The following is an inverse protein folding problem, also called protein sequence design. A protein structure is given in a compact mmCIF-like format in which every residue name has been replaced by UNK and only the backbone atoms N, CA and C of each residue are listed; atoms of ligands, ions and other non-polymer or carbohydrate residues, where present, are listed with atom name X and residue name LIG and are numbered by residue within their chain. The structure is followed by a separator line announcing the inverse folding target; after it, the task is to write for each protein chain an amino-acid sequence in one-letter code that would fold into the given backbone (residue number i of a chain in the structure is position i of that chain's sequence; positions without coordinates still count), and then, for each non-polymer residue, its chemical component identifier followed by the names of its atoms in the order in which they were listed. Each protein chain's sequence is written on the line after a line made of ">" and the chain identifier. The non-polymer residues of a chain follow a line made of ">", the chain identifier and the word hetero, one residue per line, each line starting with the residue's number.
data_IF_693822421652
#
_entry.id   IF_693822421652
#
_cell.length_a   1.000
_cell.length_b   1.000
_cell.length_c   1.000
_cell.angle_alpha   90.00
_cell.angle_beta   90.00
_cell.angle_gamma   90.00
#
_symmetry.space_group_name_H-M   'P 1'
#
loop_
_entity.id
_entity.type
_entity.pdbx_description
1 polymer ?
#
# COMPACT_ATOMS: atom_id res chain seq x y z
N UNK A 1 -15.25 4.90 20.13
CA UNK A 1 -14.19 5.36 21.28
C UNK A 1 -13.05 6.47 20.54
N UNK A 2 -12.71 7.22 21.73
CA UNK A 2 -11.39 8.43 21.08
C UNK A 2 -10.50 8.01 20.87
N UNK A 3 -10.23 8.09 19.40
CA UNK A 3 -9.09 7.71 18.64
C UNK A 3 -7.94 8.62 19.37
N UNK A 4 -6.98 7.48 19.70
CA UNK A 4 -5.73 7.54 20.25
C UNK A 4 -4.42 8.33 19.17
N UNK A 5 -3.74 9.41 19.27
CA UNK A 5 -3.28 10.15 18.61
C UNK A 5 -1.66 9.70 19.54
N UNK A 6 -1.08 8.99 18.62
CA UNK A 6 0.30 8.15 19.13
C UNK A 6 1.12 9.00 19.17
N UNK A 7 1.97 9.27 20.44
CA UNK A 7 3.09 10.14 20.41
C UNK A 7 4.37 9.09 20.00
N UNK A 8 5.97 10.02 19.61
CA UNK A 8 6.61 9.40 19.89
C UNK A 8 7.14 7.91 20.43
N UNK A 9 7.40 8.20 21.57
CA UNK A 9 7.20 6.97 22.78
C UNK A 9 6.25 5.85 22.28
N UNK A 10 5.10 6.12 22.16
CA UNK A 10 3.80 5.43 22.15
C UNK A 10 4.11 4.64 20.89
N UNK A 11 4.60 4.88 19.48
CA UNK A 11 4.80 4.62 17.96
C UNK A 11 6.47 4.04 18.97
N UNK A 12 7.52 4.39 19.43
CA UNK A 12 8.66 3.39 19.46
C UNK A 12 8.31 2.14 20.18
N UNK A 13 7.83 2.26 21.08
CA UNK A 13 6.85 0.99 22.11
C UNK A 13 6.36 0.03 21.25
N UNK A 14 5.44 0.26 20.44
CA UNK A 14 4.44 -0.11 19.63
C UNK A 14 5.33 -1.03 18.52
N UNK A 15 6.30 -0.36 17.87
CA UNK A 15 7.46 -0.89 16.87
C UNK A 15 8.04 -2.25 17.61
N UNK A 16 8.77 -1.62 18.81
CA UNK A 16 9.19 -2.63 19.50
C UNK A 16 8.77 -4.28 19.62
N UNK A 17 7.24 -4.10 20.23
CA UNK A 17 6.14 -5.18 20.39
C UNK A 17 5.45 -5.89 19.09
N UNK A 18 5.88 -4.89 17.95
CA UNK A 18 5.27 -5.34 16.96
C UNK A 18 5.93 -5.54 15.43
N UNK A 19 6.70 -5.46 15.34
CA UNK A 19 7.86 -6.09 14.13
C UNK A 19 8.05 -7.32 14.51
N UNK A 20 8.48 -7.56 13.07
CA UNK A 20 8.45 -9.22 12.65
C UNK A 20 9.50 -8.88 11.23
N UNK A 21 10.43 -10.11 11.47
CA UNK A 21 10.90 -10.26 10.37
C UNK A 21 10.36 -10.62 8.88
N UNK A 22 10.94 -9.81 7.78
CA UNK A 22 10.31 -10.10 6.50
C UNK A 22 10.66 -11.15 5.53
N UNK A 23 9.70 -11.81 5.70
CA UNK A 23 9.80 -12.97 4.55
C UNK A 23 10.00 -12.96 3.73
N UNK A 24 11.79 -13.44 3.11
CA UNK A 24 12.05 -13.17 1.40
C UNK A 24 11.06 -14.05 0.68
N UNK A 25 9.87 -15.32 1.09
CA UNK A 25 9.13 -15.75 -0.13
C UNK A 25 7.58 -15.29 -0.16
N UNK A 26 7.61 -13.87 0.78
CA UNK A 26 5.96 -13.07 0.87
C UNK A 26 6.50 -11.50 0.63
N UNK A 27 8.00 -11.08 0.33
CA UNK A 27 8.48 -10.11 -0.37
C UNK A 27 7.64 -9.43 -1.03
N UNK A 28 7.18 -9.88 -2.55
CA UNK A 28 6.62 -9.13 -3.23
C UNK A 28 4.78 -9.52 -2.97
N UNK A 29 4.37 -10.02 -2.30
CA UNK A 29 2.67 -10.31 -1.64
C UNK A 29 2.34 -8.99 -0.88
N UNK A 30 1.38 -8.01 -1.30
CA UNK A 30 1.23 -6.59 -1.20
C UNK A 30 0.50 -6.92 -0.28
N UNK A 31 0.04 -5.84 0.85
CA UNK A 31 -1.22 -5.51 1.54
C UNK A 31 -1.67 -3.95 1.58
N UNK A 32 -2.78 -3.72 2.20
CA UNK A 32 -3.29 -2.47 2.00
C UNK A 32 -2.12 -1.67 3.10
N UNK A 33 -1.81 -0.31 3.30
CA UNK A 33 -1.54 0.32 4.58
C UNK A 33 -2.68 -0.07 5.41
N UNK A 34 -4.05 -0.12 5.44
CA UNK A 34 -4.80 -0.18 6.57
C UNK A 34 -4.51 -0.77 7.61
N UNK A 35 -5.00 -0.37 9.23
CA UNK A 35 -4.63 -0.75 10.05
C UNK A 35 -5.34 -1.75 10.51
N UNK A 36 -6.62 -2.49 9.66
CA UNK A 36 -7.37 -3.33 10.33
C UNK A 36 -7.23 -4.70 10.08
N UNK A 37 -5.51 -5.07 9.19
CA UNK A 37 -5.56 -6.38 8.99
C UNK A 37 -5.02 -7.10 10.26
N UNK A 38 -5.53 -8.50 10.39
CA UNK A 38 -4.96 -9.26 11.50
C UNK A 38 -3.92 -9.88 11.62
N UNK A 39 -3.04 -9.53 12.68
CA UNK A 39 -1.56 -9.61 12.64
C UNK A 39 -1.42 -11.39 12.30
N UNK A 40 -0.82 -12.11 11.76
CA UNK A 40 -0.67 -13.87 11.73
C UNK A 40 0.87 -13.55 11.19
N UNK A 41 1.42 -14.65 11.46
CA UNK A 41 3.23 -14.95 11.05
C UNK A 41 3.01 -14.38 9.66
N UNK A 42 2.16 -15.26 8.17
CA UNK A 42 2.39 -14.95 7.12
C UNK A 42 1.73 -13.53 6.66
N UNK A 43 1.29 -12.06 7.36
CA UNK A 43 1.34 -11.09 7.09
C UNK A 43 1.96 -10.61 5.94
N UNK A 44 1.44 -10.17 4.76
CA UNK A 44 2.59 -9.81 3.83
C UNK A 44 3.32 -8.08 4.55
N UNK A 45 4.56 -8.09 4.14
CA UNK A 45 5.07 -6.66 5.15
C UNK A 45 5.34 -5.48 3.93
N UNK A 46 5.28 -5.90 2.82
CA UNK A 46 4.63 -5.21 1.54
C UNK A 46 3.56 -3.99 1.53
N UNK A 47 3.39 -3.14 2.29
CA UNK A 47 2.17 -2.65 2.85
C UNK A 47 2.42 -1.50 1.73
N UNK A 48 1.09 -1.30 1.00
CA UNK A 48 1.73 0.08 0.06
C UNK A 48 -0.23 0.48 0.16
N UNK A 49 -0.38 1.59 -0.55
CA UNK A 49 -1.92 2.54 -0.61
C UNK A 49 -2.87 1.36 -1.61
N UNK A 50 -3.73 0.47 -1.19
CA UNK A 50 -4.62 -0.31 -2.43
C UNK A 50 -4.07 -1.59 -2.63
N UNK A 51 -2.98 -1.95 -2.07
CA UNK A 51 -2.07 -2.80 -2.46
C UNK A 51 -1.99 -3.63 -4.00
N UNK A 52 -1.93 -4.32 -4.57
CA UNK A 52 -1.82 -4.51 -6.11
C UNK A 52 -2.94 -3.84 -7.01
N UNK A 53 -4.49 -3.52 -6.31
CA UNK A 53 -5.22 -2.40 -6.80
C UNK A 53 -4.57 -1.12 -7.07
N UNK A 54 -4.22 -0.54 -5.85
CA UNK A 54 -3.22 0.85 -6.00
C UNK A 54 -2.31 0.65 -6.64
N UNK A 55 -1.44 -0.85 -6.60
CA UNK A 55 -0.35 -0.48 -7.70
C UNK A 55 -0.44 -0.44 -9.16
N UNK A 56 -1.62 -1.03 -10.20
CA UNK A 56 -1.92 -0.47 -10.78
C UNK A 56 -2.10 0.94 -11.26
N UNK A 57 -2.93 1.84 -9.99
CA UNK A 57 -3.25 3.05 -10.41
C UNK A 57 -2.38 4.03 -9.94
N UNK A 58 -0.79 3.27 -9.33
CA UNK A 58 -0.11 4.18 -9.52
C UNK A 58 1.21 4.00 -10.17
N UNK A 59 0.97 2.93 -11.51
CA UNK A 59 1.19 2.44 -13.13
C UNK A 59 0.89 3.39 -14.12
N UNK A 60 -0.41 3.39 -13.96
CA UNK A 60 -1.04 4.19 -14.55
C UNK A 60 -0.97 6.12 -14.63
N UNK A 61 -1.13 6.55 -13.24
CA UNK A 61 -0.91 7.76 -12.86
C UNK A 61 0.28 8.28 -13.18
N UNK A 62 1.21 7.13 -13.22
CA UNK A 62 2.63 7.34 -13.74
C UNK A 62 3.22 7.46 -15.20
N UNK A 63 2.07 7.18 -16.01
CA UNK A 63 2.26 7.03 -17.20
C UNK A 63 1.38 8.23 -17.41
N UNK A 64 0.60 8.86 -17.20
CA UNK A 64 -0.12 10.14 -17.23
C UNK A 64 0.93 11.43 -17.10
N UNK A 65 1.10 11.46 -15.61
CA UNK A 65 2.22 12.08 -15.47
C UNK A 65 3.12 12.74 -16.07
N UNK A 66 3.75 11.18 -16.47
CA UNK A 66 5.30 11.30 -17.31
C UNK A 66 5.35 11.44 -18.71
N UNK A 67 4.25 11.15 -19.33
CA UNK A 67 3.76 11.05 -20.65
C UNK A 67 4.58 9.64 -21.27
N UNK A 68 3.96 8.40 -20.45
CA UNK A 68 4.71 7.00 -20.78
C UNK A 68 3.18 6.62 -22.05
N UNK A 69 3.17 5.95 -22.69
CA UNK A 69 2.21 5.31 -23.76
C UNK A 69 1.95 4.15 -22.79
N UNK A 70 0.50 3.60 -22.38
CA UNK A 70 0.18 2.74 -21.78
C UNK A 70 -0.38 1.37 -22.33
N UNK A 71 -0.24 0.36 -22.86
CA UNK A 71 -1.12 -1.04 -23.02
C UNK A 71 -1.51 -1.39 -21.85
N UNK A 72 -2.96 -1.42 -20.75
CA UNK A 72 -3.21 -1.74 -19.99
C UNK A 72 -3.35 -3.30 -19.47
N UNK A 73 -3.69 -3.83 -20.52
CA UNK A 73 -3.94 -5.69 -21.05
C UNK A 73 -2.17 -5.88 -20.03
N UNK A 74 -1.38 -5.32 -20.78
CA UNK A 74 -0.04 -5.30 -20.96
C UNK A 74 0.62 -5.67 -19.52
N UNK A 75 0.34 -4.02 -18.76
CA UNK A 75 0.16 -3.68 -17.40
C UNK A 75 0.14 -4.61 -16.52
N UNK A 76 -1.31 -4.96 -16.47
CA UNK A 76 -1.68 -5.81 -15.80
C UNK A 76 -1.34 -7.19 -16.05
N UNK A 77 -1.08 -7.89 -16.75
CA UNK A 77 -0.27 -9.34 -17.36
C UNK A 77 1.18 -9.07 -16.36
N UNK A 78 2.04 -8.23 -16.85
CA UNK A 78 3.15 -7.94 -15.91
C UNK A 78 2.69 -7.53 -14.32
N UNK A 79 1.99 -7.26 -14.08
CA UNK A 79 1.72 -6.90 -12.68
C UNK A 79 1.42 -9.20 -11.98
N UNK A 80 0.50 -9.28 -12.58
CA UNK A 80 0.06 -10.79 -12.66
C UNK A 80 1.58 -11.54 -12.57
N UNK A 81 2.38 -11.29 -13.61
CA UNK A 81 3.44 -12.41 -14.07
C UNK A 81 4.53 -11.81 -12.84
N UNK A 82 4.75 -10.50 -12.03
CA UNK A 82 5.67 -10.02 -10.97
C UNK A 82 4.81 -10.63 -9.53
N UNK A 83 3.60 -11.10 -9.61
CA UNK A 83 3.39 -11.46 -8.16
C UNK A 83 2.68 -12.49 -8.03
N UNK A 84 3.34 -13.74 -9.44
CA UNK A 84 3.70 -15.04 -9.49
C UNK A 84 2.34 -15.45 -9.23
N UNK A 85 1.52 -15.16 -10.56
CA UNK A 85 -0.44 -15.62 -10.45
C UNK A 85 -1.00 -14.61 -10.04
N UNK A 86 -2.57 -15.12 -10.94
CA UNK A 86 -4.06 -14.32 -10.37
C UNK A 86 -4.32 -14.77 -8.77
N UNK A 87 -3.77 -15.91 -8.65
CA UNK A 87 -3.83 -16.57 -7.20
C UNK A 87 -3.27 -16.15 -5.84
N UNK A 88 -2.34 -15.51 -6.25
CA UNK A 88 -1.07 -14.45 -5.37
C UNK A 88 -1.76 -12.78 -5.19
N UNK A 89 -2.77 -12.50 -6.22
CA UNK A 89 -3.02 -11.46 -5.99
C UNK A 89 -3.62 -11.20 -4.74
N UNK A 90 -3.34 -9.47 -3.94
CA UNK A 90 -3.76 -8.92 -3.01
C UNK A 90 -4.54 -7.91 -2.90
N UNK A 91 -5.93 -8.27 -1.91
CA UNK A 91 -6.88 -6.73 -2.16
C UNK A 91 -7.53 -7.14 -1.52
N UNK A 92 -8.21 -6.08 -1.01
CA UNK A 92 -9.65 -6.08 0.32
C UNK A 92 -10.52 -5.40 0.59
N UNK A 93 -11.32 -5.94 0.85
CA UNK A 93 -12.83 -5.35 0.93
C UNK A 93 -12.69 -4.84 2.43
N UNK A 94 -14.58 -4.52 2.73
CA UNK A 94 -14.54 -4.51 4.92
C UNK A 94 -16.06 -4.78 5.00
N UNK A 95 -16.05 -5.02 5.82
CA UNK A 95 -17.71 -5.57 6.35
C UNK A 95 -18.43 -4.79 6.64
N UNK A 96 -18.41 -3.42 5.97
CA UNK A 96 -18.85 -2.42 5.92
C UNK A 96 -19.40 -1.98 4.26
N UNK A 97 -18.60 -2.89 3.38
CA UNK A 97 -18.95 -2.54 2.01
C UNK A 97 -20.13 -3.67 1.62
N UNK A 98 -20.61 -3.06 0.69
CA UNK A 98 -21.63 -3.70 -0.71
C UNK A 98 -21.05 -5.09 -1.16
N UNK A 99 -21.84 -5.72 -0.70
CA UNK A 99 -21.91 -7.12 -0.66
C UNK A 99 -21.50 -7.49 -2.29
N UNK A 100 -20.45 -8.34 -2.98
CA UNK A 100 -20.73 -8.56 -4.70
C UNK A 100 -19.89 -7.59 -5.21
N UNK A 101 -19.16 -6.26 -4.59
CA UNK A 101 -18.49 -5.39 -5.31
C UNK A 101 -17.02 -4.99 -4.86
N UNK A 102 -16.44 -5.65 -5.65
CA UNK A 102 -14.75 -6.17 -5.66
C UNK A 102 -14.21 -4.30 -4.80
N UNK A 103 -12.86 -4.15 -4.23
CA UNK A 103 -12.66 -3.29 -3.59
C UNK A 103 -12.98 -2.17 -2.59
N UNK A 104 -14.47 -2.40 -2.51
CA UNK A 104 -15.32 -1.47 -2.12
C UNK A 104 -15.22 -0.67 -0.26
N UNK A 105 -14.76 -1.85 0.35
CA UNK A 105 -14.12 -1.51 1.58
C UNK A 105 -12.79 -1.27 1.60
N UNK A 106 -11.72 -0.85 0.39
CA UNK A 106 -10.60 -0.23 0.45
C UNK A 106 -10.80 0.91 0.57
N UNK A 107 -9.98 1.95 1.49
CA UNK A 107 -10.27 3.41 1.06
C UNK A 107 -9.46 4.01 0.77
N UNK A 108 -8.67 3.50 -0.10
CA UNK A 108 -7.61 3.95 -1.34
C UNK A 108 -8.11 4.20 -2.46
N UNK A 109 -9.36 3.13 -2.89
CA UNK A 109 -9.68 2.37 -3.67
C UNK A 109 -10.91 3.72 -3.89
N UNK A 110 -11.92 3.48 -2.91
CA UNK A 110 -12.49 4.44 -3.08
C UNK A 110 -12.05 5.87 -2.88
N UNK A 111 -11.67 6.86 -2.19
CA UNK A 111 -11.25 7.62 -2.31
C UNK A 111 -10.85 7.92 -4.11
N UNK A 112 -9.94 6.98 -4.67
CA UNK A 112 -9.77 7.00 -6.02
C UNK A 112 -11.24 6.94 -6.98
N UNK A 113 -11.63 6.80 -6.83
CA UNK A 113 -13.62 6.28 -7.00
C UNK A 113 -14.15 8.04 -7.12
N UNK A 114 -14.11 8.38 -6.10
CA UNK A 114 -14.86 9.81 -5.69
C UNK A 114 -14.02 11.06 -6.44
N UNK A 115 -12.66 10.78 -6.58
CA UNK A 115 -11.70 11.52 -6.93
C UNK A 115 -10.66 10.94 -7.75
N UNK A 116 -10.84 10.96 -9.34
CA UNK A 116 -10.03 10.38 -9.88
C UNK A 116 -8.50 11.01 -10.32
N UNK A 117 -9.28 11.99 -10.82
CA UNK A 117 -8.18 13.45 -10.84
C UNK A 117 -7.01 13.64 -9.71
N UNK A 118 -7.48 13.45 -8.76
CA UNK A 118 -6.63 13.88 -8.11
C UNK A 118 -5.47 12.52 -7.41
N UNK A 119 -5.48 11.57 -8.23
CA UNK A 119 -4.80 10.47 -8.12
C UNK A 119 -3.73 10.76 -9.71
N UNK A 120 -4.10 11.52 -10.26
CA UNK A 120 -3.85 11.09 -11.98
C UNK A 120 -4.49 10.07 -12.70
N UNK A 121 -5.71 9.96 -12.75
CA UNK A 121 -5.85 8.74 -12.80
C UNK A 121 -7.62 8.80 -14.14
N UNK A 122 -7.33 8.50 -15.04
CA UNK A 122 -8.85 8.70 -16.31
C UNK A 122 -9.73 8.02 -15.51
N UNK A 123 -11.19 8.08 -15.47
CA UNK A 123 -12.08 7.41 -15.49
C UNK A 123 -11.98 5.63 -16.26
N UNK A 124 -11.46 5.82 -17.17
CA UNK A 124 -10.96 4.41 -18.34
C UNK A 124 -10.25 3.85 -17.65
N UNK A 125 -9.25 4.21 -17.10
CA UNK A 125 -8.05 3.35 -16.05
C UNK A 125 -8.74 2.25 -14.92
N UNK A 126 -9.63 3.76 -14.18
CA UNK A 126 -10.38 3.19 -13.03
C UNK A 126 -11.72 2.31 -13.13
N UNK A 127 -12.45 2.13 -14.37
CA UNK A 127 -13.00 1.09 -14.49
C UNK A 127 -12.18 0.06 -14.93
N UNK A 128 -11.01 0.17 -15.44
CA UNK A 128 -10.37 -1.26 -16.10
C UNK A 128 -9.60 -1.49 -14.60
N UNK A 129 -9.26 -0.97 -13.79
CA UNK A 129 -8.71 -1.65 -12.54
C UNK A 129 -10.25 -2.62 -11.87
N UNK A 130 -11.45 -1.85 -11.54
CA UNK A 130 -12.70 -2.30 -10.85
C UNK A 130 -12.45 -3.80 -11.75
N UNK A 131 -12.84 -3.58 -13.04
CA UNK A 131 -12.97 -4.96 -14.04
C UNK A 131 -12.41 -5.92 -13.62
N UNK A 132 -11.22 -5.62 -13.90
CA UNK A 132 -10.23 -7.04 -13.27
C UNK A 132 -10.42 -7.73 -12.42
N UNK A 133 -10.71 -6.57 -11.34
CA UNK A 133 -10.43 -6.72 -9.98
C UNK A 133 -12.07 -8.17 -9.23
N UNK A 134 -12.74 -7.49 -10.36
CA UNK A 134 -14.24 -8.41 -10.22
C UNK A 134 -14.38 -9.30 -11.19
N UNK A 135 -13.11 -9.44 -12.37
CA UNK A 135 -12.97 -10.92 -12.82
C UNK A 135 -12.42 -12.04 -11.93
N UNK A 136 -11.28 -11.58 -11.17
CA UNK A 136 -10.21 -12.12 -10.67
C UNK A 136 -11.26 -12.87 -9.84
N UNK A 137 -12.22 -12.37 -8.89
CA UNK A 137 -12.96 -12.38 -7.74
C UNK A 137 -13.30 -13.70 -8.34
N UNK A 138 -14.60 -12.93 -8.91
CA UNK A 138 -15.23 -14.46 -10.05
C UNK A 138 -14.80 -15.04 -10.36
N UNK A 139 -13.69 -15.24 -10.78
CA UNK A 139 -12.74 -16.61 -11.01
C UNK A 139 -11.94 -17.31 -9.66
N UNK A 140 -12.67 -16.89 -8.68
CA UNK A 140 -12.36 -17.26 -7.38
C UNK A 140 -10.89 -17.32 -6.50
N UNK A 141 -9.99 -16.09 -6.84
CA UNK A 141 -9.11 -14.81 -6.20
C UNK A 141 -10.00 -14.70 -4.93
N UNK A 142 -9.29 -14.69 -3.59
CA UNK A 142 -9.60 -14.27 -2.62
C UNK A 142 -9.58 -13.10 -2.66
N UNK A 143 -10.75 -12.03 -2.05
CA UNK A 143 -10.68 -10.78 -1.75
C UNK A 143 -10.37 -11.05 -0.28
N UNK A 144 -9.54 -10.26 0.63
CA UNK A 144 -9.53 -9.98 1.96
C UNK A 144 -10.83 -9.44 2.40
N UNK A 145 -11.61 -9.73 3.38
CA UNK A 145 -12.03 -9.29 4.05
C UNK A 145 -11.76 -8.21 5.75
N UNK A 146 -11.54 -7.24 5.80
CA UNK A 146 -10.85 -6.21 7.01
C UNK A 146 -12.34 -5.91 8.59
N UNK A 147 -12.29 -6.44 9.38
CA UNK A 147 -13.31 -6.05 10.14
C UNK A 147 -12.79 -4.74 11.00
N UNK A 148 -14.39 -4.39 11.43
CA UNK A 148 -14.15 -2.72 12.36
C UNK A 148 -14.02 -1.39 12.05
N UNK A 149 -14.00 -0.95 12.85
CA UNK A 149 -13.79 0.65 12.43
C UNK A 149 -11.90 1.06 12.31
N UNK A 150 -11.85 2.08 11.59
CA UNK A 150 -10.36 2.53 11.31
C UNK A 150 -10.06 3.01 12.50
N UNK A 151 -9.43 2.74 13.43
CA UNK A 151 -8.78 3.22 14.38
C UNK A 151 -7.33 3.89 15.06
N UNK A 152 -6.53 4.20 13.39
CA UNK A 152 -5.43 4.17 13.27
C UNK A 152 -4.94 5.80 13.90
N UNK A 153 -3.97 5.32 14.89
CA UNK A 153 -3.15 6.26 15.65
C UNK A 153 -2.11 7.50 15.20
N UNK A 154 -1.34 6.66 14.19
CA UNK A 154 -0.38 7.73 13.16
C UNK A 154 -0.25 6.86 12.25
N UNK A 155 0.39 7.71 11.08
CA UNK A 155 1.06 6.78 10.04
C UNK A 155 2.68 6.44 10.23
N UNK A 156 2.77 5.57 9.69
CA UNK A 156 4.37 4.98 9.99
C UNK A 156 4.96 4.49 8.39
N UNK A 157 6.21 5.33 8.42
CA UNK A 157 7.25 4.75 7.30
C UNK A 157 8.07 4.04 7.01
N UNK A 158 8.11 3.03 6.67
CA UNK A 158 8.90 1.62 7.58
C UNK A 158 10.47 1.40 5.98
N UNK A 159 11.36 1.44 6.78
CA UNK A 159 12.61 1.30 6.01
C UNK A 159 13.78 0.33 6.70
N UNK A 160 13.87 -0.69 5.99
CA UNK A 160 14.87 -1.74 6.10
C UNK A 160 14.36 -3.42 6.09
N UNK A 161 14.77 -4.20 6.75
CA UNK A 161 14.03 -5.82 6.79
C UNK A 161 13.16 -6.09 7.35
N UNK A 162 12.60 -5.12 8.02
CA UNK A 162 11.38 -5.97 9.25
C UNK A 162 10.39 -5.02 8.93
N UNK A 163 9.08 -5.78 8.92
CA UNK A 163 7.78 -5.25 8.96
C UNK A 163 7.22 -4.88 10.22
N UNK A 164 6.04 -3.89 10.54
CA UNK A 164 5.31 -3.71 11.45
C UNK A 164 3.89 -4.25 12.11
N UNK A 165 3.07 -5.18 12.22
CA UNK A 165 2.55 -5.53 12.70
C UNK A 165 1.63 -4.38 13.13
N UNK A 166 -0.01 -4.26 12.26
CA UNK A 166 -0.53 -3.01 12.46
C UNK A 166 -1.48 -2.99 12.95
N UNK A 167 -1.40 -3.47 14.15
CA UNK A 167 -2.18 -3.76 15.10
C UNK A 167 -1.64 -4.21 16.74
N UNK A 168 -1.63 -3.56 17.75
CA UNK A 168 -0.34 -3.74 19.35
C UNK A 168 -1.92 -2.91 20.08
N UNK A 169 -1.02 -2.98 21.81
CA UNK A 169 -1.31 -2.52 23.05
C UNK A 169 -0.24 -1.02 22.94
N UNK A 170 -0.79 -0.43 23.49
CA UNK A 170 0.03 0.71 23.73
C UNK A 170 -0.10 0.68 25.42
N UNK A 171 0.62 1.73 26.09
CA UNK A 171 0.64 2.10 27.21
C UNK A 171 -0.04 3.84 27.35
N UNK A 172 -0.70 4.08 28.01
CA UNK A 172 -1.12 5.70 27.64
C UNK A 172 -1.97 5.56 29.62
N UNK A 173 -1.97 6.85 29.50
CA UNK A 173 -2.43 7.35 31.19
C UNK A 173 -3.68 7.09 31.30
N UNK A 174 -4.29 6.33 30.60
CA UNK A 174 -5.78 5.81 30.81
C UNK A 174 -5.70 3.94 30.88
N UNK A 175 -4.52 3.58 30.76
CA UNK A 175 -3.85 2.37 30.95
C UNK A 175 -3.63 1.84 29.51
N UNK A 176 -3.47 0.51 29.31
CA UNK A 176 -3.20 -0.10 27.91
C UNK A 176 -4.38 -0.08 27.02
N UNK A 177 -3.99 0.19 26.01
CA UNK A 177 -5.03 1.02 24.92
C UNK A 177 -5.08 -0.02 23.40
N UNK A 178 -5.80 -0.53 22.66
CA UNK A 178 -5.46 -1.33 21.73
C UNK A 178 -5.60 -0.52 20.43
N UNK A 179 -4.54 0.26 19.93
CA UNK A 179 -3.92 0.97 18.80
C UNK A 179 -3.86 0.63 17.41
N UNK A 180 -4.22 0.79 16.47
CA UNK A 180 -3.84 0.42 14.65
C UNK A 180 -3.25 1.18 14.75
N UNK A 181 -2.39 1.13 13.33
CA UNK A 181 -1.24 2.54 12.69
C UNK A 181 -1.92 1.93 11.05
N UNK A 182 -1.34 2.95 10.51
CA UNK A 182 -1.07 2.52 8.83
C UNK A 182 0.40 2.48 8.49
N UNK A 183 0.53 1.37 8.21
CA UNK A 183 1.99 1.68 7.57
C UNK A 183 2.19 1.44 5.91
N UNK A 184 3.02 2.42 5.63
CA UNK A 184 4.11 2.25 4.09
C UNK A 184 5.47 1.72 4.52
N UNK A 185 5.53 0.67 3.69
CA UNK A 185 6.75 -0.22 3.38
C UNK A 185 7.90 0.32 2.36
N UNK A 186 8.48 1.35 2.97
CA UNK A 186 9.30 2.05 1.66
C UNK A 186 9.98 1.36 0.89
N UNK A 187 11.08 0.30 1.53
CA UNK A 187 12.61 -0.42 1.11
C UNK A 187 11.69 -1.49 0.07
N UNK A 188 10.47 -2.15 1.01
CA UNK A 188 9.71 -3.05 0.03
C UNK A 188 8.97 -2.60 -1.36
N UNK A 189 8.51 -1.55 -1.08
CA UNK A 189 7.88 -0.63 -2.55
C UNK A 189 8.74 -1.06 -3.52
N UNK A 190 10.06 0.16 -2.75
CA UNK A 190 10.86 0.52 -3.58
C UNK A 190 11.36 -0.73 -4.60
N UNK A 191 11.71 -1.99 -3.90
CA UNK A 191 12.34 -3.31 -4.77
C UNK A 191 11.67 -3.86 -5.60
N UNK A 192 9.67 -3.78 -5.24
CA UNK A 192 9.00 -4.19 -6.02
C UNK A 192 8.54 -3.28 -7.26
N UNK A 193 9.07 -2.02 -7.41
CA UNK A 193 9.02 -1.00 -8.36
C UNK A 193 10.16 -0.77 -9.51
N UNK A 194 11.44 -1.84 -8.97
CA UNK A 194 12.62 -1.85 -9.52
C UNK A 194 12.60 -2.93 -10.48
N UNK A 195 11.40 -4.16 -9.64
CA UNK A 195 10.65 -4.98 -10.48
C UNK A 195 9.62 -4.89 -11.56
N UNK A 196 9.41 -4.45 -11.02
CA UNK A 196 7.92 -3.47 -12.04
C UNK A 196 8.94 -3.07 -13.24
N UNK A 197 9.35 -1.82 -13.09
CA UNK A 197 10.68 -0.94 -14.51
C UNK A 197 10.74 -1.90 -15.23
N UNK A 198 11.43 -3.04 -14.91
CA UNK A 198 11.93 -3.59 -15.81
C UNK A 198 10.91 -4.88 -16.45
N UNK A 199 10.10 -5.05 -16.01
CA UNK A 199 9.08 -6.25 -16.35
C UNK A 199 8.32 -4.88 -17.39
N UNK A 200 7.94 -4.03 -17.26
CA UNK A 200 6.70 -3.18 -18.01
C UNK A 200 7.63 -2.85 -19.07
N UNK A 201 9.17 -2.87 -19.54
CA UNK A 201 9.70 -2.22 -20.09
C UNK A 201 10.04 -3.39 -21.35
N UNK A 202 10.12 -5.07 -20.43
CA UNK A 202 10.31 -6.26 -21.41
C UNK A 202 8.98 -6.63 -22.00
N UNK A 203 7.93 -6.42 -21.49
CA UNK A 203 6.85 -6.48 -21.50
C UNK A 203 6.03 -5.99 -22.87
N UNK A 204 6.85 -4.89 -22.78
CA UNK A 204 6.11 -3.49 -23.93
C UNK A 204 4.76 -3.43 -23.37
N UNK A 205 4.92 -3.45 -22.42
CA UNK A 205 3.50 -2.29 -21.63
C UNK A 205 3.31 -1.45 -21.31
N UNK A 206 4.37 -0.45 -21.55
CA UNK A 206 4.68 1.12 -21.48
C UNK A 206 5.79 1.28 -22.61
N UNK A 207 5.63 2.51 -23.24
CA UNK A 207 6.58 3.02 -24.26
C UNK A 207 6.97 4.29 -23.78
N UNK A 208 8.46 3.95 -22.92
CA UNK A 208 9.16 5.40 -23.07
C UNK A 208 9.53 6.86 -23.65
N UNK A 209 9.44 7.99 -23.43
CA UNK A 209 9.67 9.30 -24.21
C UNK A 209 11.55 8.78 -24.51
N UNK A 210 11.87 9.39 -25.55
CA UNK A 210 13.08 9.03 -25.94
C UNK A 210 14.07 9.88 -24.68
N UNK A 211 15.16 8.79 -24.25
CA UNK A 211 16.13 8.90 -23.30
C UNK A 211 15.27 8.37 -21.93
N UNK A 212 14.54 8.32 -21.63
CA UNK A 212 14.01 7.52 -20.59
C UNK A 212 14.64 6.12 -20.54
N UNK A 213 14.60 5.40 -18.97
CA UNK A 213 15.34 4.24 -18.92
C UNK A 213 14.63 3.53 -17.92
N UNK A 214 15.21 2.51 -17.56
CA UNK A 214 14.77 1.87 -16.51
C UNK A 214 14.63 2.13 -15.31
N UNK A 215 15.76 3.28 -14.63
CA UNK A 215 15.60 3.57 -13.28
C UNK A 215 14.77 5.15 -13.92
N UNK A 216 14.84 5.97 -14.71
CA UNK A 216 14.05 7.01 -14.67
C UNK A 216 12.11 6.34 -14.75
N UNK A 217 11.62 5.18 -14.94
CA UNK A 217 10.50 4.53 -14.52
C UNK A 217 10.24 3.95 -12.86
N UNK A 218 11.62 3.69 -12.32
CA UNK A 218 11.52 3.08 -11.50
C UNK A 218 11.54 4.92 -10.53
N UNK A 219 12.00 5.55 -10.68
CA UNK A 219 12.25 6.55 -9.29
C UNK A 219 10.54 7.18 -9.82
N UNK A 220 10.00 7.30 -11.19
CA UNK A 220 9.10 7.98 -11.34
C UNK A 220 7.69 7.33 -10.55
N UNK A 221 7.83 6.05 -10.33
CA UNK A 221 6.93 4.63 -9.77
C UNK A 221 6.68 5.62 -8.56
N UNK A 222 7.91 5.21 -7.64
CA UNK A 222 8.04 5.57 -6.58
C UNK A 222 7.33 7.18 -6.06
N UNK A 223 8.07 8.01 -6.80
CA UNK A 223 7.38 9.44 -6.65
C UNK A 223 5.79 9.75 -6.79
N UNK A 224 5.24 8.75 -7.68
CA UNK A 224 3.86 8.58 -7.64
C UNK A 224 3.04 7.94 -7.21
N UNK A 225 3.53 6.64 -5.85
CA UNK A 225 3.37 6.15 -5.16
C UNK A 225 3.64 6.99 -3.77
N UNK A 226 4.41 7.83 -3.56
CA UNK A 226 4.03 8.49 -2.44
C UNK A 226 3.45 9.55 -2.80
N UNK A 227 3.18 10.30 -3.53
CA UNK A 227 2.02 11.08 -3.49
C UNK A 227 0.69 10.47 -3.58
N UNK A 228 0.32 9.26 -3.61
CA UNK A 228 -0.71 8.41 -3.77
C UNK A 228 -1.11 8.10 -1.94
N UNK A 229 0.08 7.79 -1.57
CA UNK A 229 -0.44 7.67 0.14
C UNK A 229 -0.15 8.99 0.70
N UNK A 230 0.08 10.31 0.47
CA UNK A 230 -0.12 11.16 0.98
C UNK A 230 -1.62 11.88 0.95
N UNK A 231 -2.04 11.98 -0.53
CA UNK A 231 -3.49 11.76 -1.24
C UNK A 231 -4.30 11.35 -0.36
N UNK A 232 -4.13 9.70 0.61
CA UNK A 232 -4.70 9.07 0.59
C UNK A 232 -5.33 9.16 2.29
N UNK A 233 -3.97 10.11 2.67
CA UNK A 233 -3.66 9.81 4.12
C UNK A 233 -4.32 11.30 4.24
N UNK A 234 -4.19 12.27 3.62
CA UNK A 234 -5.38 13.45 3.50
C UNK A 234 -6.03 13.38 3.66
N UNK A 235 -7.08 12.57 3.21
CA UNK A 235 -8.43 11.94 3.16
C UNK A 235 -8.63 11.27 4.00
N UNK A 236 -8.16 10.49 5.06
CA UNK A 236 -8.74 9.31 5.70
C UNK A 236 -7.73 9.69 7.11
N UNK A 237 -6.62 10.21 7.07
CA UNK A 237 -6.15 10.37 8.22
C UNK A 237 -5.57 11.97 8.78
N UNK A 238 -6.45 12.63 8.57
CA UNK A 238 -6.03 13.92 8.45
C UNK A 238 -5.47 14.30 10.14
N UNK A 239 -4.47 14.98 10.11
CA UNK A 239 -4.34 15.23 11.44
C UNK A 239 -3.54 13.80 12.63
N UNK A 240 -3.29 12.81 11.74
CA UNK A 240 -2.31 12.13 12.45
C UNK A 240 -0.88 12.01 11.96
N UNK A 241 -0.04 12.20 13.33
CA UNK A 241 1.20 12.46 12.75
C UNK A 241 1.93 11.06 11.99
N UNK A 242 2.98 11.91 11.42
CA UNK A 242 3.91 10.81 10.18
C UNK A 242 5.14 10.25 11.45
N UNK A 243 5.51 9.27 11.20
CA UNK A 243 6.96 8.77 11.70
C UNK A 243 7.61 7.76 11.00
N UNK A 244 8.91 8.64 10.45
CA UNK A 244 9.53 7.19 10.00
C UNK A 244 10.69 5.90 10.60
N UNK A 245 10.50 5.25 10.29
CA UNK A 245 10.65 4.04 11.34
C UNK A 245 11.84 3.00 10.48
N UNK A 246 13.06 2.82 10.78
CA UNK A 246 14.24 2.85 9.49
C UNK A 246 15.43 1.69 11.00
N UNK A 247 14.53 0.18 10.35
CA UNK A 247 15.43 -0.88 10.97
C UNK A 247 16.89 -1.06 10.67
N UNK A 248 17.87 -1.62 11.02
CA UNK A 248 18.67 -2.02 11.12
C UNK A 248 18.39 -3.89 11.34
N UNK A 249 19.56 -4.39 9.99
CA UNK A 249 19.17 -5.50 9.78
C UNK A 249 18.93 -6.83 11.05
N UNK A 250 19.55 -6.57 12.32
CA UNK A 250 19.20 -7.07 13.83
C UNK A 250 18.20 -6.98 14.34
N UNK A 251 16.95 -6.02 13.60
CA UNK A 251 16.09 -5.61 14.04
C UNK A 251 16.11 -3.98 15.22
N UNK A 252 17.30 -3.76 15.53
CA UNK A 252 17.24 -2.38 15.86
C UNK A 252 16.20 -1.22 15.04
N UNK A 253 16.00 -0.18 15.64
CA UNK A 253 15.42 0.52 15.22
C UNK A 253 15.34 2.47 15.88
N UNK A 254 15.10 3.26 14.60
CA UNK A 254 15.05 4.67 15.07
C UNK A 254 14.06 5.11 14.63
N UNK A 255 13.23 6.25 15.87
CA UNK A 255 11.92 6.45 15.15
C UNK A 255 12.26 8.07 15.47
N UNK A 256 11.86 8.35 13.77
CA UNK A 256 11.42 10.03 13.52
C UNK A 256 10.31 10.76 12.80
N UNK A 257 9.92 11.57 14.24
CA UNK A 257 8.83 12.47 13.64
C UNK A 257 9.04 13.17 11.90
N UNK A 258 8.25 12.75 10.86
CA UNK A 258 8.84 13.44 9.68
C UNK A 258 7.79 14.31 9.61
N UNK A 259 6.44 14.34 10.51
CA UNK A 259 5.30 15.47 9.79
C UNK A 259 3.89 14.65 9.96
N UNK A 260 2.88 15.60 9.94
CA UNK A 260 1.56 15.40 10.37
C UNK A 260 1.11 15.42 8.93
N UNK A 261 -0.02 14.72 8.59
CA UNK A 261 -0.93 14.38 7.41
C UNK A 261 -1.50 15.61 7.57
#
# INVERSE_FOLDING_TARGET
>A
MNKIILTKQHVFQFVGESKYKVSSTLKFNSRCIDGRYTNSENLPALAVPGADAGELGIIFATANSYGFEVDMKKVWDSLIELVGGEANLQFHTDSHAESGVALAGCGHIKQILMDSKAYDLTDVQVQFIKNQFLRVKNSGVSEIELYGDHQEGAVLMISGNWGVYPQGVVKTDLGNRNVQVFVYHQTLVDARHRALSKQLIQNKAIRLPDKCDEDHVFHTLSDVCENHLLETSKRLAKGLPIYSVVFKEDGEYKVEEIGEV
#
